data_IF_636131459975
#
_entry.id   IF_636131459975
#
_cell.length_a   1.000
_cell.length_b   1.000
_cell.length_c   1.000
_cell.angle_alpha   90.00
_cell.angle_beta   90.00
_cell.angle_gamma   90.00
#
_symmetry.space_group_name_H-M   'P 1'
#
loop_
_entity.id
_entity.type
_entity.pdbx_description
1 polymer ?
#
# COMPACT_ATOMS: atom_id res chain seq x y z
N UNK A 1 11.48 -3.76 -11.35
CA UNK A 1 10.69 -2.46 -11.65
C UNK A 1 9.14 -3.11 -12.16
N UNK A 2 8.20 -4.18 -11.44
CA UNK A 2 7.13 -5.02 -12.05
C UNK A 2 6.62 -5.59 -10.63
N UNK A 3 6.29 -4.68 -9.15
CA UNK A 3 5.68 -5.36 -8.17
C UNK A 3 3.82 -4.50 -8.23
N UNK A 4 3.75 -3.79 -9.37
CA UNK A 4 2.43 -2.77 -9.31
C UNK A 4 1.11 -3.89 -9.80
N UNK A 5 1.51 -5.08 -10.97
CA UNK A 5 0.67 -5.58 -11.10
C UNK A 5 -0.20 -7.04 -10.15
N UNK A 6 0.82 -7.11 -9.17
CA UNK A 6 0.34 -8.15 -8.29
C UNK A 6 -1.10 -8.09 -7.10
N UNK A 7 -0.97 -6.58 -6.74
CA UNK A 7 -2.03 -6.59 -6.11
C UNK A 7 -3.74 -5.88 -6.52
N UNK A 8 -3.50 -5.77 -7.99
CA UNK A 8 -4.49 -5.69 -8.43
C UNK A 8 -5.65 -6.69 -8.22
N UNK A 9 -5.20 -7.91 -8.62
CA UNK A 9 -5.81 -9.27 -8.20
C UNK A 9 -5.96 -9.63 -6.84
N UNK A 10 -5.35 -9.37 -6.03
CA UNK A 10 -5.37 -9.53 -4.91
C UNK A 10 -7.15 -8.60 -4.67
N UNK A 11 -7.30 -7.59 -4.83
CA UNK A 11 -8.52 -6.35 -4.47
C UNK A 11 -9.80 -7.00 -5.67
N UNK A 12 -9.59 -7.66 -6.50
CA UNK A 12 -10.53 -8.46 -7.25
C UNK A 12 -11.23 -9.31 -6.63
N UNK A 13 -10.41 -10.30 -5.91
CA UNK A 13 -10.69 -11.82 -5.09
C UNK A 13 -11.65 -11.42 -4.12
N UNK A 14 -12.00 -10.45 -3.68
CA UNK A 14 -12.88 -10.26 -2.17
C UNK A 14 -14.05 -9.20 -2.69
N UNK A 15 -13.78 -8.62 -3.82
CA UNK A 15 -15.14 -7.52 -4.29
C UNK A 15 -16.16 -7.95 -4.68
N UNK A 16 -15.93 -9.46 -5.62
CA UNK A 16 -17.12 -9.37 -6.40
C UNK A 16 -17.37 -11.16 -5.31
N UNK A 17 -18.38 -11.17 -4.85
CA UNK A 17 -19.46 -12.20 -4.51
C UNK A 17 -19.46 -12.86 -5.26
N UNK A 18 -18.98 -14.14 -6.19
CA UNK A 18 -18.91 -14.92 -7.11
C UNK A 18 -20.00 -15.70 -7.15
N UNK A 19 -21.39 -14.91 -8.24
CA UNK A 19 -22.44 -16.21 -8.22
C UNK A 19 -22.11 -17.33 -8.55
N UNK A 20 -22.79 -18.46 -8.13
CA UNK A 20 -23.15 -19.63 -8.26
C UNK A 20 -23.32 -19.69 -9.91
N UNK A 21 -23.00 -20.61 -10.73
CA UNK A 21 -23.17 -21.29 -11.70
C UNK A 21 -21.84 -21.29 -12.97
N UNK A 22 -21.51 -22.43 -13.61
CA UNK A 22 -20.90 -22.54 -14.73
C UNK A 22 -19.79 -21.91 -15.34
N UNK A 23 -18.48 -21.59 -14.51
CA UNK A 23 -17.23 -21.22 -14.53
C UNK A 23 -16.28 -22.32 -14.09
N UNK A 24 -15.39 -22.98 -14.44
CA UNK A 24 -14.14 -23.30 -14.24
C UNK A 24 -13.60 -22.81 -12.60
N UNK A 25 -13.72 -23.31 -11.57
CA UNK A 25 -13.52 -22.41 -10.47
C UNK A 25 -11.76 -22.31 -10.60
N UNK A 26 -11.42 -21.65 -10.52
CA UNK A 26 -10.12 -21.07 -10.11
C UNK A 26 -9.30 -21.37 -8.93
N UNK A 27 -8.78 -22.04 -9.00
CA UNK A 27 -7.49 -22.74 -7.97
C UNK A 27 -6.71 -21.37 -7.25
N UNK A 28 -6.37 -21.30 -5.92
CA UNK A 28 -4.97 -20.38 -5.95
C UNK A 28 -3.96 -21.14 -5.80
N UNK A 29 -2.69 -20.85 -6.78
CA UNK A 29 -1.66 -21.45 -6.98
C UNK A 29 -0.89 -20.85 -6.25
N UNK A 30 0.10 -20.96 -5.14
CA UNK A 30 1.66 -20.37 -4.85
C UNK A 30 2.82 -20.99 -5.83
N UNK A 31 3.47 -20.33 -6.82
CA UNK A 31 4.69 -19.72 -7.84
C UNK A 31 5.65 -19.87 -6.16
N UNK A 32 6.29 -21.22 -6.37
CA UNK A 32 7.65 -21.79 -5.86
C UNK A 32 8.54 -20.67 -6.04
N UNK A 33 8.97 -20.71 -7.14
CA UNK A 33 9.80 -19.59 -8.03
C UNK A 33 10.17 -18.23 -7.87
N UNK A 34 8.52 -17.80 -7.57
CA UNK A 34 8.08 -15.80 -7.66
C UNK A 34 7.65 -16.40 -6.08
N UNK A 35 7.47 -16.47 -5.44
CA UNK A 35 6.77 -16.30 -3.99
C UNK A 35 5.51 -15.63 -4.55
N UNK A 36 4.58 -15.69 -5.38
CA UNK A 36 3.56 -15.31 -5.53
C UNK A 36 2.28 -16.33 -5.63
N UNK A 37 0.80 -15.53 -5.38
CA UNK A 37 -0.54 -16.24 -5.46
C UNK A 37 -0.78 -15.66 -7.01
N UNK A 38 -1.11 -16.83 -7.28
CA UNK A 38 -1.47 -16.75 -9.10
C UNK A 38 -3.06 -17.92 -8.85
N UNK A 39 -3.83 -17.24 -9.72
CA UNK A 39 -5.23 -18.08 -9.96
C UNK A 39 -5.37 -18.63 -10.92
N UNK A 40 -4.80 -19.85 -11.09
CA UNK A 40 -5.43 -20.72 -12.42
C UNK A 40 -6.53 -21.88 -12.02
N UNK A 41 -6.47 -22.45 -13.72
CA UNK A 41 -7.79 -23.50 -13.32
C UNK A 41 -7.38 -25.15 -12.88
N UNK A 42 -5.85 -25.31 -12.80
CA UNK A 42 -5.25 -25.79 -11.90
C UNK A 42 -3.58 -26.29 -11.58
N UNK A 43 -3.53 -26.59 -10.95
CA UNK A 43 -2.00 -26.35 -10.17
C UNK A 43 -1.02 -27.76 -10.51
N UNK A 44 -1.40 -27.80 -11.73
CA UNK A 44 -0.40 -29.45 -12.25
C UNK A 44 1.11 -28.95 -12.17
N UNK A 45 1.62 -28.04 -12.45
CA UNK A 45 2.79 -28.44 -12.81
C UNK A 45 3.61 -28.32 -11.67
N UNK A 46 4.82 -29.07 -11.60
CA UNK A 46 5.31 -28.57 -10.36
C UNK A 46 6.33 -27.63 -9.57
N UNK A 47 5.95 -26.25 -10.00
CA UNK A 47 6.42 -24.80 -9.55
C UNK A 47 4.90 -24.35 -9.23
N UNK A 48 3.76 -25.14 -8.81
CA UNK A 48 2.72 -24.49 -8.25
C UNK A 48 2.39 -25.95 -7.24
N UNK A 49 1.95 -24.83 -6.06
CA UNK A 49 1.18 -25.85 -4.75
C UNK A 49 -0.05 -25.11 -5.11
N UNK A 50 -0.98 -25.94 -4.72
CA UNK A 50 -2.56 -25.37 -4.65
C UNK A 50 -2.74 -25.31 -2.81
N UNK A 51 -2.95 -24.06 -2.90
CA UNK A 51 -3.52 -23.42 -1.15
C UNK A 51 -5.04 -23.23 -1.46
N UNK A 52 -5.64 -23.94 0.07
CA UNK A 52 -7.15 -23.25 0.25
C UNK A 52 -7.45 -21.97 0.15
N UNK A 53 -8.29 -21.18 -0.74
CA UNK A 53 -8.28 -19.83 -0.33
C UNK A 53 -8.52 -19.34 1.14
N UNK A 54 -9.59 -20.50 2.10
CA UNK A 54 -10.05 -20.29 3.45
C UNK A 54 -8.60 -20.49 4.43
N UNK A 55 -7.06 -20.40 4.11
CA UNK A 55 -6.34 -20.57 4.67
C UNK A 55 -5.74 -18.90 4.87
N UNK A 56 -5.96 -17.86 3.43
CA UNK A 56 -5.39 -17.01 3.36
C UNK A 56 -5.88 -15.94 4.45
N UNK A 57 -5.05 -15.48 5.03
CA UNK A 57 -5.69 -13.81 5.50
C UNK A 57 -5.68 -12.74 4.81
N UNK A 58 -6.19 -12.13 5.19
CA UNK A 58 -6.18 -10.51 4.33
C UNK A 58 -4.93 -9.79 4.80
N UNK A 59 -4.30 -9.01 3.98
CA UNK A 59 -3.28 -8.26 4.73
C UNK A 59 -3.54 -6.97 5.10
N UNK A 60 -2.63 -7.21 6.34
CA UNK A 60 -2.97 -6.16 7.00
C UNK A 60 -2.09 -4.95 6.54
N UNK A 61 -2.77 -4.05 7.00
CA UNK A 61 -3.00 -2.35 6.58
C UNK A 61 -2.65 -1.60 7.99
N UNK A 62 -2.17 -0.68 7.56
CA UNK A 62 -1.39 0.04 9.03
C UNK A 62 -1.31 1.31 8.17
N UNK A 63 -1.96 2.42 9.05
CA UNK A 63 -1.65 3.65 8.49
C UNK A 63 -0.61 4.34 9.68
N UNK A 64 0.19 5.33 9.02
CA UNK A 64 1.25 5.61 9.68
C UNK A 64 1.28 7.30 9.37
N UNK A 65 1.09 8.31 10.22
CA UNK A 65 1.29 9.60 9.61
C UNK A 65 2.60 10.32 10.61
N UNK A 66 3.08 11.62 9.54
CA UNK A 66 4.11 12.53 9.79
C UNK A 66 3.40 13.82 9.72
N UNK A 67 3.98 14.43 11.03
CA UNK A 67 3.29 15.79 11.31
C UNK A 67 4.31 16.71 11.40
N UNK A 68 4.24 18.45 10.85
CA UNK A 68 5.08 19.11 11.34
C UNK A 68 4.33 20.44 10.88
N UNK A 69 4.77 21.51 11.74
CA UNK A 69 4.38 22.66 11.67
C UNK A 69 5.13 23.51 10.91
N UNK A 70 4.67 24.22 10.04
CA UNK A 70 5.56 24.97 9.19
C UNK A 70 4.84 26.71 9.11
N UNK A 71 6.22 27.61 9.00
CA UNK A 71 6.14 28.99 8.96
C UNK A 71 6.78 29.30 7.81
N UNK A 72 6.31 29.72 6.48
CA UNK A 72 7.29 29.81 5.24
C UNK A 72 6.76 31.22 4.54
N UNK A 73 8.10 31.84 3.98
CA UNK A 73 7.86 32.87 2.92
C UNK A 73 7.29 32.48 1.99
N UNK A 74 7.28 33.54 0.88
CA UNK A 74 6.56 33.37 -0.50
C UNK A 74 7.82 32.60 -1.22
N UNK A 75 7.37 31.63 -1.96
CA UNK A 75 8.03 31.12 -2.73
C UNK A 75 9.12 30.16 -1.77
N UNK A 76 9.03 29.77 -0.92
CA UNK A 76 10.30 28.99 0.01
C UNK A 76 9.09 27.56 0.27
N UNK A 77 10.00 26.19 0.70
CA UNK A 77 9.55 25.44 0.57
C UNK A 77 9.93 24.52 1.69
N UNK A 78 9.20 23.07 1.90
CA UNK A 78 9.78 22.17 3.03
C UNK A 78 9.29 21.11 2.80
N UNK A 79 9.59 20.00 2.79
CA UNK A 79 9.40 18.54 2.64
C UNK A 79 9.37 17.97 4.32
N UNK A 80 8.59 17.00 3.88
CA UNK A 80 8.79 15.53 4.95
C UNK A 80 8.25 14.22 4.40
N UNK A 81 8.64 13.20 5.48
CA UNK A 81 7.83 12.28 4.89
C UNK A 81 7.72 11.07 6.08
N UNK A 82 6.59 10.22 5.83
CA UNK A 82 6.81 9.22 6.63
C UNK A 82 6.91 8.17 5.90
N UNK A 83 7.37 6.79 6.89
CA UNK A 83 7.98 5.91 6.46
C UNK A 83 7.20 4.43 6.92
N UNK A 84 7.25 3.45 6.43
CA UNK A 84 6.59 2.29 7.03
C UNK A 84 7.37 1.66 7.76
N UNK A 85 7.21 0.60 9.12
CA UNK A 85 7.63 -0.33 9.49
C UNK A 85 8.32 -0.98 8.92
N UNK A 86 9.32 -1.14 9.25
CA UNK A 86 10.60 -2.75 8.83
C UNK A 86 9.71 -3.81 8.72
N UNK A 87 9.61 -4.71 7.46
CA UNK A 87 8.85 -5.26 7.12
C UNK A 87 7.42 -5.40 6.87
N UNK A 88 7.21 -4.30 6.54
CA UNK A 88 6.14 -3.45 5.80
C UNK A 88 6.17 -3.19 4.31
N UNK A 89 5.68 -3.27 3.37
CA UNK A 89 5.45 -2.66 2.11
C UNK A 89 4.73 -1.17 1.86
N UNK A 90 4.92 -0.31 1.62
CA UNK A 90 4.10 1.00 0.93
C UNK A 90 3.51 0.71 -0.22
N UNK A 91 2.18 0.75 0.16
CA UNK A 91 1.16 0.97 -1.05
C UNK A 91 0.85 1.85 -1.45
N UNK A 92 0.94 3.34 -1.12
CA UNK A 92 0.01 4.39 -1.50
C UNK A 92 0.31 5.24 -0.09
N UNK A 93 -0.07 6.70 -0.62
CA UNK A 93 0.19 7.87 0.49
C UNK A 93 -0.23 8.72 0.21
N UNK A 94 -0.20 9.83 1.19
CA UNK A 94 -1.13 11.25 0.71
C UNK A 94 -0.30 12.33 1.66
N UNK A 95 -0.48 13.56 1.14
CA UNK A 95 -0.21 14.75 2.05
C UNK A 95 -1.47 15.76 2.22
N UNK A 96 -1.91 16.07 3.96
CA UNK A 96 -2.63 17.19 3.82
C UNK A 96 -2.26 18.77 4.03
N UNK A 97 -2.72 19.30 4.36
CA UNK A 97 -2.24 21.09 5.43
C UNK A 97 -3.47 20.99 5.74
N UNK A 98 -3.52 21.26 7.91
CA UNK A 98 -4.53 21.77 8.50
C UNK A 98 -3.98 23.04 8.86
N UNK A 99 -5.13 23.78 9.60
CA UNK A 99 -4.75 25.16 10.05
C UNK A 99 -3.71 26.13 8.50
N UNK A 100 -4.25 25.69 7.77
CA UNK A 100 -3.49 26.42 6.16
C UNK A 100 -4.21 27.81 6.31
N UNK A 101 -2.81 28.61 6.65
CA UNK A 101 -2.90 29.97 6.07
C UNK A 101 -1.85 30.03 4.75
N UNK A 102 -2.15 30.03 3.77
CA UNK A 102 -1.37 30.59 2.57
C UNK A 102 0.04 29.39 2.42
N UNK A 103 0.00 27.77 2.82
CA UNK A 103 0.75 27.22 2.28
C UNK A 103 -0.33 26.13 1.17
N UNK A 104 0.60 25.45 0.01
CA UNK A 104 0.16 24.98 -1.14
C UNK A 104 1.16 23.66 -1.19
N UNK A 105 0.09 22.73 -1.36
CA UNK A 105 1.23 21.72 -1.67
C UNK A 105 1.88 21.32 -3.06
N UNK A 106 3.01 21.33 -2.65
CA UNK A 106 3.97 20.74 -3.90
C UNK A 106 4.48 19.70 -4.64
N UNK A 107 4.36 18.49 -3.49
CA UNK A 107 4.45 17.20 -3.89
C UNK A 107 4.18 16.30 -3.66
N UNK A 108 3.59 15.16 -3.52
CA UNK A 108 3.04 14.40 -2.76
C UNK A 108 3.38 12.54 -3.82
N UNK A 109 4.84 12.06 -3.60
CA UNK A 109 5.41 10.77 -3.77
C UNK A 109 6.19 10.29 -2.82
N UNK A 110 5.72 8.30 -3.80
CA UNK A 110 6.48 7.47 -2.94
C UNK A 110 8.25 8.25 -2.63
N UNK A 111 8.38 8.09 -1.29
CA UNK A 111 10.45 8.48 -0.67
C UNK A 111 11.28 7.28 -1.94
N UNK A 112 12.60 8.03 -1.66
CA UNK A 112 13.54 7.27 -2.78
C UNK A 112 13.60 5.70 -2.44
N UNK A 113 13.36 5.45 -1.20
CA UNK A 113 13.53 4.06 -0.94
C UNK A 113 12.38 2.97 -0.92
N UNK A 114 11.42 3.74 -1.30
CA UNK A 114 10.15 2.76 -1.82
C UNK A 114 9.52 2.53 -0.69
N UNK A 115 9.53 3.37 0.63
CA UNK A 115 9.24 2.66 1.75
C UNK A 115 8.34 3.30 2.85
N UNK A 116 8.48 4.77 1.62
CA UNK A 116 7.34 5.71 2.40
C UNK A 116 6.73 6.12 1.36
N UNK A 117 6.11 7.62 2.02
CA UNK A 117 5.40 8.70 1.52
C UNK A 117 6.03 9.97 1.61
N UNK A 118 6.95 10.71 0.33
CA UNK A 118 7.12 12.02 0.72
C UNK A 118 6.20 13.39 0.35
N UNK A 119 6.10 14.15 1.26
CA UNK A 119 5.10 15.24 1.19
C UNK A 119 6.13 16.75 0.49
N UNK A 120 5.65 17.61 0.58
CA UNK A 120 5.69 18.75 0.63
C UNK A 120 5.28 20.08 0.66
N UNK A 121 5.06 21.44 1.16
CA UNK A 121 4.56 22.51 1.01
C UNK A 121 5.74 23.55 0.11
N UNK A 122 4.55 24.57 -0.11
CA UNK A 122 5.42 25.62 -0.90
C UNK A 122 4.48 26.84 0.03
N UNK A 123 5.17 28.14 0.58
CA UNK A 123 4.27 29.18 0.87
C UNK A 123 4.22 30.26 -0.33
N UNK A 124 2.83 30.55 -0.48
CA UNK A 124 2.29 31.42 -1.64
C UNK A 124 2.37 32.39 -0.86
N UNK A 125 2.43 33.27 -0.29
CA UNK A 125 2.81 34.50 0.75
C UNK A 125 3.82 34.33 1.49
N UNK A 126 3.84 35.68 2.56
CA UNK A 126 4.84 35.84 3.43
C UNK A 126 4.28 35.29 4.46
N UNK A 127 5.47 35.14 5.49
CA UNK A 127 4.33 34.31 6.99
C UNK A 127 3.21 32.92 6.70
N UNK A 128 3.55 32.23 5.41
CA UNK A 128 2.41 31.44 5.06
C UNK A 128 2.92 30.42 6.31
N UNK A 129 1.62 29.69 6.79
CA UNK A 129 1.67 28.76 8.12
C UNK A 129 0.35 27.76 7.87
N UNK A 130 0.89 26.60 8.19
CA UNK A 130 0.43 25.31 8.85
C UNK A 130 0.51 23.98 9.23
N UNK A 131 -0.45 22.92 9.50
CA UNK A 131 0.15 21.61 9.60
C UNK A 131 0.25 20.81 8.22
N UNK A 132 1.72 20.64 8.29
CA UNK A 132 1.89 19.62 6.88
C UNK A 132 1.67 18.23 7.60
N UNK A 133 0.62 17.00 7.29
CA UNK A 133 0.42 15.98 7.58
C UNK A 133 1.26 14.86 6.26
N UNK A 134 1.79 14.15 6.75
CA UNK A 134 2.39 13.02 5.10
C UNK A 134 1.70 11.70 5.81
N UNK A 135 0.81 10.88 5.17
CA UNK A 135 0.48 9.65 5.23
C UNK A 135 1.05 8.71 4.24
N UNK A 136 1.55 7.31 4.99
CA UNK A 136 1.54 6.24 4.11
C UNK A 136 0.49 4.94 4.65
N UNK A 137 0.74 4.64 3.47
CA UNK A 137 -0.08 2.81 3.77
C UNK A 137 0.98 1.82 3.91
N UNK A 138 0.84 1.65 4.85
CA UNK A 138 1.90 -0.21 5.04
C UNK A 138 1.09 -0.93 4.67
N UNK A 139 1.58 -2.30 3.74
CA UNK A 139 0.73 -3.70 4.30
C UNK A 139 2.23 -4.64 4.38
N UNK A 140 1.53 -5.34 5.63
CA UNK A 140 2.20 -6.78 5.69
C UNK A 140 1.74 -7.71 5.10
N UNK A 141 2.17 -8.70 4.31
CA UNK A 141 2.20 -9.81 3.37
C UNK A 141 1.09 -10.41 4.01
N UNK A 142 0.10 -10.87 2.92
CA UNK A 142 -1.00 -12.15 3.57
C UNK A 142 -0.36 -13.41 3.84
N UNK A 143 -0.28 -13.57 4.90
CA UNK A 143 0.23 -15.15 5.21
C UNK A 143 -0.92 -16.13 4.96
N UNK A 144 -0.06 -17.72 4.87
CA UNK A 144 -0.72 -18.49 5.13
C UNK A 144 -1.39 -18.86 6.80
N UNK A 145 -2.43 -19.07 7.21
CA UNK A 145 -2.93 -19.37 8.37
C UNK A 145 -2.38 -20.51 8.67
N UNK A 146 -1.39 -21.09 9.75
CA UNK A 146 -1.00 -22.83 10.02
C UNK A 146 -2.78 -23.05 10.31
N UNK A 147 -2.96 -24.35 9.59
CA UNK A 147 -4.29 -24.81 10.49
C UNK A 147 -4.08 -25.10 11.87
N UNK A 148 -3.49 -24.89 13.12
CA UNK A 148 -3.42 -25.57 14.02
C UNK A 148 -4.40 -26.64 13.92
N UNK A 149 -3.75 -28.30 13.78
CA UNK A 149 -4.63 -29.18 13.86
C UNK A 149 -4.51 -29.96 15.56
N UNK A 150 -5.63 -30.08 16.35
CA UNK A 150 -6.08 -30.21 17.28
C UNK A 150 -6.76 -31.26 16.96
#
# INVERSE_FOLDING_TARGET
MNYFFSYLVLALVFLTGLPSEAHAQKRVCIDSEKNILVLKRNCKSPRYTEVSASTLSAPVLTVVTESTALELNSSESANISASCPSGTLATGGGVSIVDNDGLAIRRTIPNLNLDGWAGGATGTKNGASGILNVYVICAKGATIADSESE
#
